data_IF_091231537383
#
_entry.id   IF_091231537383
#
_cell.length_a   1.000
_cell.length_b   1.000
_cell.length_c   1.000
_cell.angle_alpha   90.00
_cell.angle_beta   90.00
_cell.angle_gamma   90.00
#
_symmetry.space_group_name_H-M   'P 1'
#
loop_
_entity.id
_entity.type
_entity.pdbx_description
1 polymer ?
#
# COMPACT_ATOMS: atom_id res chain seq x y z
N UNK A 1 -46.56 54.01 47.06
CA UNK A 1 -47.34 54.47 45.92
C UNK A 1 -46.91 54.67 44.59
N UNK A 2 -47.53 53.80 43.99
CA UNK A 2 -47.28 54.08 42.42
C UNK A 2 -45.85 53.54 41.52
N UNK A 3 -45.62 52.59 40.95
CA UNK A 3 -46.28 52.04 39.53
C UNK A 3 -46.19 52.88 38.88
N UNK A 4 -45.06 52.96 37.58
CA UNK A 4 -45.55 52.55 36.46
C UNK A 4 -44.39 53.33 35.78
N UNK A 5 -44.21 52.11 34.32
CA UNK A 5 -43.22 52.19 33.33
C UNK A 5 -43.03 53.75 32.12
N UNK A 6 -42.13 53.48 31.90
CA UNK A 6 -42.10 53.93 30.68
C UNK A 6 -40.94 53.89 29.41
N UNK A 7 -41.06 53.33 28.10
CA UNK A 7 -40.95 53.09 26.92
C UNK A 7 -39.36 53.55 26.12
N UNK A 8 -38.36 53.08 25.56
CA UNK A 8 -37.79 53.20 24.16
C UNK A 8 -36.89 53.90 24.24
N UNK A 9 -35.62 53.70 23.43
CA UNK A 9 -34.99 53.82 22.27
C UNK A 9 -33.82 53.90 22.11
N UNK A 10 -33.16 52.63 21.07
CA UNK A 10 -32.30 52.81 20.19
C UNK A 10 -30.76 53.04 20.10
N UNK A 11 -30.07 51.06 20.29
CA UNK A 11 -29.16 51.26 19.82
C UNK A 11 -27.58 51.25 19.63
N UNK A 12 -26.38 51.00 18.86
CA UNK A 12 -26.56 49.75 18.43
C UNK A 12 -24.99 48.76 19.14
N UNK A 13 -25.33 47.62 19.03
CA UNK A 13 -24.22 46.31 19.64
C UNK A 13 -22.51 46.95 19.26
N UNK A 14 -21.75 46.63 20.25
CA UNK A 14 -20.41 45.89 20.06
C UNK A 14 -20.22 44.18 20.35
N UNK A 15 -19.83 43.37 19.19
CA UNK A 15 -19.63 42.54 18.95
C UNK A 15 -18.35 41.76 20.08
N UNK A 16 -19.32 40.55 20.56
CA UNK A 16 -17.75 39.63 21.06
C UNK A 16 -17.08 39.12 19.78
N UNK A 17 -15.89 38.91 19.82
CA UNK A 17 -15.06 38.40 18.89
C UNK A 17 -15.30 36.75 18.57
N UNK A 18 -16.34 36.66 17.72
CA UNK A 18 -16.58 35.40 16.74
C UNK A 18 -15.20 34.51 16.96
N UNK A 19 -15.27 33.30 17.80
CA UNK A 19 -13.48 32.15 17.30
C UNK A 19 -14.42 31.87 15.95
N UNK A 20 -13.48 31.88 14.83
CA UNK A 20 -13.56 31.61 13.62
C UNK A 20 -13.70 29.62 13.64
N UNK A 21 -14.32 29.09 13.52
CA UNK A 21 -14.19 27.87 13.23
C UNK A 21 -13.08 27.59 12.28
N UNK A 22 -12.29 26.89 12.70
CA UNK A 22 -11.22 26.16 11.89
C UNK A 22 -11.44 25.44 11.25
N UNK A 23 -11.44 25.63 10.21
CA UNK A 23 -12.08 24.81 8.82
C UNK A 23 -11.46 23.41 8.96
N UNK A 24 -12.71 22.52 9.02
CA UNK A 24 -12.62 21.16 9.10
C UNK A 24 -11.53 20.39 7.78
N UNK A 25 -10.27 19.78 8.04
CA UNK A 25 -9.27 19.90 7.68
C UNK A 25 -9.67 18.37 6.47
N UNK A 26 -8.83 18.46 5.69
CA UNK A 26 -8.54 17.51 4.46
C UNK A 26 -9.16 16.41 4.86
N UNK A 27 -8.73 15.65 6.17
CA UNK A 27 -9.55 14.52 6.65
C UNK A 27 -10.79 14.26 6.27
N UNK A 28 -11.83 15.15 6.49
CA UNK A 28 -13.26 14.96 6.22
C UNK A 28 -13.36 15.26 4.78
N UNK A 29 -12.72 15.37 3.37
CA UNK A 29 -12.70 15.14 2.41
C UNK A 29 -12.45 13.95 1.71
N UNK A 30 -11.24 13.56 2.38
CA UNK A 30 -10.60 11.85 1.79
C UNK A 30 -11.82 11.01 2.73
N UNK A 31 -12.74 11.17 3.34
CA UNK A 31 -13.76 9.84 4.27
C UNK A 31 -14.96 10.34 3.36
N UNK A 32 -14.98 11.84 2.50
CA UNK A 32 -16.15 11.85 1.53
C UNK A 32 -16.01 10.94 0.31
N UNK A 33 -15.00 11.21 -0.39
CA UNK A 33 -14.16 10.29 -1.31
C UNK A 33 -14.81 8.86 -1.50
N UNK A 34 -14.73 8.28 -0.34
CA UNK A 34 -14.43 6.71 -0.24
C UNK A 34 -15.72 6.36 -0.35
N UNK A 35 -16.52 7.02 -0.34
CA UNK A 35 -18.47 6.90 -0.23
C UNK A 35 -19.53 6.92 -0.65
N UNK A 36 -19.44 7.75 -2.09
CA UNK A 36 -20.01 7.96 -2.85
C UNK A 36 -19.82 8.07 -4.14
N UNK A 37 -20.52 7.28 -5.07
CA UNK A 37 -20.28 7.12 -6.74
C UNK A 37 -20.81 8.50 -7.20
N UNK A 38 -19.22 8.82 -8.06
CA UNK A 38 -19.48 9.53 -8.98
C UNK A 38 -20.55 9.52 -10.34
N UNK A 39 -21.04 10.54 -10.65
CA UNK A 39 -21.97 10.71 -11.89
C UNK A 39 -20.91 10.75 -12.90
N UNK A 40 -21.67 10.18 -14.20
CA UNK A 40 -20.45 10.37 -15.32
C UNK A 40 -20.27 11.74 -16.23
N UNK A 41 -19.80 11.90 -17.36
CA UNK A 41 -18.71 12.75 -18.18
C UNK A 41 -17.72 13.16 -17.29
N UNK A 42 -16.74 13.14 -18.13
CA UNK A 42 -16.02 13.28 -20.13
C UNK A 42 -14.83 12.79 -20.24
N UNK A 43 -14.98 11.90 -21.39
CA UNK A 43 -13.47 11.71 -21.96
C UNK A 43 -12.83 12.70 -22.60
N UNK A 44 -11.17 12.98 -22.33
CA UNK A 44 -10.68 13.20 -23.28
C UNK A 44 -9.56 12.34 -23.90
N UNK A 45 -9.49 11.63 -24.70
CA UNK A 45 -8.61 11.19 -25.83
C UNK A 45 -7.03 11.91 -25.87
N UNK A 46 -6.47 11.20 -25.66
CA UNK A 46 -4.72 11.35 -25.73
C UNK A 46 -4.11 10.40 -26.63
N UNK A 47 -4.18 10.16 -28.09
CA UNK A 47 -3.59 9.77 -28.84
C UNK A 47 -1.92 10.79 -28.99
N UNK A 48 -0.96 9.91 -28.64
CA UNK A 48 0.13 10.12 -29.57
C UNK A 48 1.00 9.02 -29.17
N UNK A 49 1.28 8.27 -29.94
CA UNK A 49 2.04 7.60 -30.89
C UNK A 49 3.83 8.02 -31.27
N UNK A 50 4.75 8.16 -30.07
CA UNK A 50 6.01 8.23 -31.20
C UNK A 50 7.09 7.28 -30.39
N UNK A 51 7.64 6.00 -30.02
CA UNK A 51 8.06 5.80 -31.14
C UNK A 51 9.91 5.53 -30.83
N UNK A 52 10.03 4.75 -30.03
CA UNK A 52 11.81 4.42 -30.53
C UNK A 52 11.98 3.06 -29.71
N UNK A 53 12.04 1.98 -30.26
CA UNK A 53 12.82 0.51 -29.49
C UNK A 53 14.20 0.83 -29.18
N UNK A 54 14.69 0.97 -28.49
CA UNK A 54 16.16 -0.24 -27.90
C UNK A 54 16.30 -1.42 -27.38
N UNK A 55 16.63 -2.21 -28.20
CA UNK A 55 17.46 -3.58 -27.70
C UNK A 55 17.88 -3.87 -25.87
N UNK A 56 17.07 -4.82 -25.95
CA UNK A 56 17.66 -5.42 -24.47
C UNK A 56 18.91 -5.59 -24.23
N UNK A 57 19.35 -5.59 -22.79
CA UNK A 57 20.23 -5.95 -21.97
C UNK A 57 19.83 -6.87 -21.00
N UNK A 58 20.18 -8.12 -20.82
CA UNK A 58 19.66 -8.51 -19.39
C UNK A 58 20.72 -8.20 -18.23
N UNK A 59 20.09 -7.12 -17.03
CA UNK A 59 20.95 -6.75 -16.04
C UNK A 59 20.40 -8.21 -15.20
N UNK A 60 21.45 -8.94 -14.94
CA UNK A 60 21.25 -9.38 -13.62
C UNK A 60 20.74 -8.53 -12.39
N UNK A 61 19.91 -8.71 -11.86
CA UNK A 61 19.33 -7.17 -11.21
C UNK A 61 19.91 -7.86 -9.43
N UNK A 62 20.63 -6.78 -9.22
CA UNK A 62 21.24 -6.31 -8.41
C UNK A 62 19.62 -5.36 -7.20
N UNK A 63 18.26 -6.37 -7.02
CA UNK A 63 17.82 -5.89 -5.90
C UNK A 63 18.09 -4.44 -5.25
N UNK A 64 17.51 -2.76 -5.85
CA UNK A 64 17.75 -1.32 -5.44
C UNK A 64 17.75 -2.06 -4.00
N UNK A 65 18.56 -0.78 -3.30
CA UNK A 65 19.70 -0.91 -1.99
C UNK A 65 18.21 -0.50 -0.90
N UNK A 66 17.32 0.36 -1.26
CA UNK A 66 16.25 0.35 -0.66
C UNK A 66 15.08 -0.99 -0.63
N UNK A 67 15.02 -1.62 -1.47
CA UNK A 67 14.81 -3.22 -1.08
C UNK A 67 15.55 -3.81 0.08
N UNK A 68 16.90 -3.61 0.57
CA UNK A 68 17.91 -3.71 1.49
C UNK A 68 17.52 -3.27 2.47
N UNK A 69 16.67 -1.80 2.11
CA UNK A 69 16.46 -1.41 3.59
C UNK A 69 15.21 -2.24 4.17
N UNK A 70 14.04 -2.69 3.12
CA UNK A 70 12.97 -2.97 3.57
C UNK A 70 12.83 -4.72 3.56
N UNK A 71 13.32 -5.53 2.43
CA UNK A 71 13.39 -6.98 2.69
C UNK A 71 14.71 -7.47 2.70
N UNK A 72 15.44 -6.80 3.63
CA UNK A 72 16.82 -7.24 4.56
C UNK A 72 16.81 -6.63 5.69
N UNK A 73 17.08 -7.42 6.96
CA UNK A 73 17.77 -6.75 7.78
C UNK A 73 18.63 -5.51 7.81
N UNK A 74 18.13 -4.54 8.13
CA UNK A 74 19.10 -3.30 8.29
C UNK A 74 20.40 -3.91 9.39
N UNK A 75 21.67 -3.21 8.40
CA UNK A 75 23.14 -3.21 9.49
C UNK A 75 22.40 -3.12 10.68
N UNK A 76 22.51 -4.00 11.93
CA UNK A 76 22.39 -3.89 13.02
C UNK A 76 23.29 -3.18 13.74
N UNK A 77 22.92 -2.34 14.82
CA UNK A 77 23.67 -1.48 15.49
C UNK A 77 24.81 -2.34 15.91
N UNK A 78 26.21 -1.96 16.60
CA UNK A 78 27.23 -2.07 17.25
C UNK A 78 26.62 -2.67 18.76
N UNK A 79 27.00 -3.64 19.21
CA UNK A 79 26.66 -4.19 20.31
C UNK A 79 26.63 -3.91 21.65
N UNK A 80 27.42 -1.73 21.52
CA UNK A 80 27.40 -1.48 22.76
C UNK A 80 26.51 -0.40 22.57
N UNK A 81 25.95 -0.27 21.37
CA UNK A 81 24.32 1.16 21.25
C UNK A 81 23.76 0.32 20.74
N UNK A 82 23.23 -1.26 20.75
CA UNK A 82 21.90 -1.70 20.25
C UNK A 82 20.78 -1.42 21.53
N UNK A 83 19.94 -2.03 20.81
CA UNK A 83 18.84 -1.64 22.37
C UNK A 83 18.41 -3.33 21.76
N UNK A 84 17.79 -3.41 22.89
CA UNK A 84 17.06 -5.00 23.43
C UNK A 84 16.42 -5.14 23.38
N UNK A 85 15.01 -4.13 23.21
CA UNK A 85 13.74 -3.73 22.70
C UNK A 85 13.51 -4.14 21.23
N UNK A 86 14.38 -2.93 20.66
CA UNK A 86 14.17 -3.25 19.22
C UNK A 86 15.83 -3.10 18.30
N UNK A 87 16.35 -4.47 18.48
CA UNK A 87 17.30 -5.19 17.91
C UNK A 87 18.15 -3.99 16.55
N UNK A 88 17.13 -3.67 16.08
CA UNK A 88 17.59 -2.53 14.85
C UNK A 88 18.15 -1.20 15.03
N UNK A 89 17.54 -0.73 16.19
CA UNK A 89 17.55 0.28 16.68
C UNK A 89 18.54 0.76 17.43
N UNK A 90 19.27 1.85 17.64
CA UNK A 90 20.16 2.32 18.77
C UNK A 90 19.31 2.55 19.80
N UNK A 91 19.86 2.05 21.16
CA UNK A 91 19.07 2.10 22.56
C UNK A 91 18.97 3.75 22.55
N UNK A 92 19.69 4.71 22.60
CA UNK A 92 19.22 6.19 22.33
C UNK A 92 18.18 6.49 21.67
N UNK A 93 18.07 5.74 21.08
CA UNK A 93 16.86 6.67 19.78
C UNK A 93 15.57 5.90 20.37
N UNK A 94 15.84 4.59 20.78
CA UNK A 94 14.69 3.88 21.46
C UNK A 94 13.87 4.43 22.87
N UNK A 95 15.50 5.02 23.31
CA UNK A 95 14.99 6.09 24.39
C UNK A 95 14.17 7.17 24.24
N UNK A 96 14.44 8.18 23.56
CA UNK A 96 13.53 9.02 22.86
C UNK A 96 12.67 8.64 22.61
N UNK A 97 12.12 7.80 21.35
CA UNK A 97 10.56 6.95 20.92
C UNK A 97 10.22 6.75 22.42
N UNK A 98 10.64 6.40 23.34
CA UNK A 98 10.07 6.32 24.40
C UNK A 98 10.12 7.19 25.87
N UNK A 99 10.38 8.04 25.11
CA UNK A 99 10.57 9.70 26.27
C UNK A 99 9.50 10.36 25.82
N UNK A 100 9.44 10.36 24.14
CA UNK A 100 8.22 11.32 23.71
C UNK A 100 6.65 11.52 24.42
N UNK A 101 6.28 12.28 25.01
CA UNK A 101 4.92 12.68 25.16
C UNK A 101 4.15 13.76 24.36
N UNK A 102 4.53 15.18 23.97
CA UNK A 102 4.35 15.70 23.40
C UNK A 102 4.31 15.85 21.74
N UNK A 103 3.59 16.33 20.95
CA UNK A 103 3.20 15.91 19.96
C UNK A 103 4.22 16.44 19.07
N UNK A 104 5.01 17.46 19.25
CA UNK A 104 6.27 18.05 18.90
C UNK A 104 7.28 16.85 19.11
N UNK A 105 7.65 16.18 20.18
CA UNK A 105 8.59 15.49 20.66
C UNK A 105 8.14 13.75 19.90
N UNK A 106 7.15 13.78 19.47
CA UNK A 106 7.05 12.76 18.99
C UNK A 106 7.51 12.87 17.20
N UNK A 107 6.87 13.78 16.57
CA UNK A 107 7.20 14.26 15.28
C UNK A 107 8.63 14.39 15.50
N UNK A 108 9.42 15.28 16.09
CA UNK A 108 11.18 14.95 16.21
C UNK A 108 11.47 13.40 16.32
N UNK A 109 11.03 12.80 17.23
CA UNK A 109 11.30 11.34 17.04
C UNK A 109 10.91 10.31 15.86
N UNK A 110 10.14 10.67 15.65
CA UNK A 110 9.72 10.11 14.19
C UNK A 110 10.84 10.28 13.26
N UNK A 111 11.18 11.78 12.87
CA UNK A 111 12.24 12.24 12.14
C UNK A 111 13.23 11.61 12.32
N UNK A 112 13.76 11.37 13.28
CA UNK A 112 15.14 11.05 14.05
C UNK A 112 14.81 9.09 13.58
N UNK A 113 14.03 8.33 13.47
CA UNK A 113 13.75 7.21 13.47
C UNK A 113 13.97 6.89 11.72
N UNK A 114 13.14 8.27 10.93
CA UNK A 114 13.18 7.64 9.93
C UNK A 114 14.45 8.57 9.52
N UNK A 115 15.22 8.89 9.19
CA UNK A 115 16.56 9.90 9.35
C UNK A 115 17.55 8.25 9.23
N UNK A 116 17.30 7.62 10.82
CA UNK A 116 18.17 6.47 11.04
C UNK A 116 18.27 5.74 9.75
N UNK A 117 17.06 5.21 9.74
CA UNK A 117 16.71 4.38 8.31
C UNK A 117 17.07 4.99 7.30
N UNK A 118 17.08 5.75 6.88
CA UNK A 118 17.21 6.52 5.62
C UNK A 118 18.83 6.23 5.41
N UNK A 119 19.91 6.42 6.26
CA UNK A 119 21.05 6.39 6.82
C UNK A 119 21.62 4.99 6.42
N UNK A 120 21.06 4.25 7.04
CA UNK A 120 21.28 2.69 7.05
C UNK A 120 21.24 2.20 5.16
N UNK A 121 20.60 3.10 4.85
CA UNK A 121 20.12 2.67 3.15
C UNK A 121 21.31 3.72 2.44
N UNK A 122 21.77 4.39 2.58
CA UNK A 122 22.48 5.32 1.55
C UNK A 122 22.16 6.37 1.02
N UNK A 123 22.21 6.93 0.16
CA UNK A 123 22.19 8.25 -0.72
C UNK A 123 21.37 7.22 -2.33
N UNK A 124 21.31 6.07 -2.32
CA UNK A 124 20.34 5.26 -3.61
C UNK A 124 19.39 5.81 -3.72
N UNK A 125 18.64 6.28 -3.05
CA UNK A 125 17.22 6.37 -3.36
C UNK A 125 17.05 7.94 -2.82
N UNK A 126 17.61 9.29 -2.99
CA UNK A 126 17.24 10.46 -2.64
C UNK A 126 16.34 10.95 -3.24
N UNK A 127 15.96 10.25 -4.73
CA UNK A 127 14.93 11.27 -4.69
C UNK A 127 13.20 10.69 -4.05
N UNK A 128 12.99 9.54 -3.97
CA UNK A 128 12.17 9.01 -2.36
C UNK A 128 12.08 9.51 -1.22
N UNK A 129 13.67 9.91 -0.93
CA UNK A 129 13.51 10.78 0.51
C UNK A 129 13.19 11.92 0.27
N UNK A 130 13.39 12.54 -0.97
CA UNK A 130 12.96 13.69 -1.16
C UNK A 130 11.34 13.45 -1.60
N UNK A 131 11.07 12.80 -1.70
CA UNK A 131 9.13 13.00 -2.23
C UNK A 131 8.82 12.35 -0.27
N UNK A 132 8.81 11.55 -0.07
CA UNK A 132 8.29 11.09 1.42
C UNK A 132 8.49 12.70 2.58
N UNK A 133 7.36 12.13 2.97
CA UNK A 133 7.07 13.45 4.19
C UNK A 133 6.45 12.77 4.92
N UNK A 134 6.58 12.95 6.73
CA UNK A 134 6.24 12.03 7.50
C UNK A 134 5.45 12.80 8.31
N UNK A 135 4.17 12.64 9.21
CA UNK A 135 3.48 13.62 10.02
C UNK A 135 2.75 12.58 11.03
N UNK A 136 3.02 13.26 12.18
CA UNK A 136 2.70 12.99 13.45
C UNK A 136 1.27 12.90 13.41
N UNK A 137 -0.07 12.58 13.70
CA UNK A 137 -1.36 12.62 14.32
C UNK A 137 -1.46 12.24 15.60
N UNK A 138 -2.44 13.60 16.26
CA UNK A 138 -2.81 12.97 17.70
C UNK A 138 -4.11 12.12 17.53
N UNK A 139 -4.64 11.54 16.94
CA UNK A 139 -5.36 10.48 17.38
C UNK A 139 -5.29 9.16 17.23
N UNK A 140 -6.25 8.44 18.15
CA UNK A 140 -5.72 7.30 18.61
C UNK A 140 -5.60 6.00 17.54
N UNK A 141 -6.48 6.42 16.26
CA UNK A 141 -6.40 5.24 14.60
C UNK A 141 -6.89 6.35 13.59
N UNK A 142 -6.33 5.85 12.78
CA UNK A 142 -7.01 6.66 11.79
C UNK A 142 -8.34 5.62 11.01
N UNK A 143 -8.32 6.02 9.81
CA UNK A 143 -9.63 5.01 8.59
C UNK A 143 -9.37 3.66 9.68
N UNK A 144 -10.37 2.64 9.81
CA UNK A 144 -10.31 1.20 9.74
C UNK A 144 -9.25 0.46 10.97
N UNK A 145 -8.94 1.46 11.98
CA UNK A 145 -8.12 1.31 13.29
C UNK A 145 -7.00 1.31 12.89
N UNK A 146 -6.31 1.74 11.70
CA UNK A 146 -5.12 1.76 11.09
C UNK A 146 -4.38 2.39 12.55
N UNK A 147 -3.05 2.10 12.80
CA UNK A 147 -1.97 2.73 13.02
C UNK A 147 -1.12 3.80 12.38
N UNK A 148 -0.94 3.29 11.00
CA UNK A 148 -0.25 4.41 10.07
C UNK A 148 -1.54 4.43 8.85
N UNK A 149 -0.98 5.35 8.45
CA UNK A 149 -1.50 5.44 6.43
C UNK A 149 -0.84 5.99 5.64
N UNK A 150 0.25 5.54 5.05
CA UNK A 150 0.23 6.35 3.55
C UNK A 150 -0.32 6.53 2.39
N UNK A 151 -0.55 7.74 2.22
CA UNK A 151 -1.18 8.51 1.20
C UNK A 151 -0.44 9.41 0.05
N UNK A 152 -0.51 9.50 -1.28
CA UNK A 152 -0.05 10.82 -2.22
C UNK A 152 -0.66 12.12 -1.92
N UNK A 153 -0.37 13.31 -0.71
CA UNK A 153 -0.60 14.47 -1.10
C UNK A 153 -0.45 14.99 -2.87
N UNK A 154 -2.02 14.68 -3.25
CA UNK A 154 -2.13 15.06 -4.53
C UNK A 154 -1.85 16.60 -5.05
N UNK A 155 -1.27 16.95 -5.88
CA UNK A 155 -0.35 18.49 -5.59
C UNK A 155 -1.31 18.74 -6.81
N UNK A 156 -1.45 20.02 -7.02
CA UNK A 156 -1.80 20.92 -8.33
C UNK A 156 -1.68 20.48 -9.40
N UNK A 157 -1.94 20.47 -11.09
CA UNK A 157 -1.91 19.13 -11.89
C UNK A 157 -0.66 19.39 -12.64
N UNK A 158 0.44 19.78 -12.29
CA UNK A 158 1.57 20.06 -13.06
C UNK A 158 2.89 19.69 -11.61
N UNK A 159 2.45 18.89 -10.98
CA UNK A 159 3.86 17.86 -10.33
C UNK A 159 3.56 16.66 -10.60
N UNK A 160 4.25 16.39 -11.49
CA UNK A 160 4.50 14.73 -11.79
C UNK A 160 5.39 14.18 -10.78
N UNK A 161 5.31 13.73 -9.58
CA UNK A 161 6.09 13.49 -8.54
C UNK A 161 5.34 13.94 -7.26
N UNK A 162 4.11 13.96 -6.93
CA UNK A 162 3.60 14.20 -5.46
C UNK A 162 4.04 13.61 -4.27
N UNK A 163 4.06 14.22 -3.78
CA UNK A 163 4.88 14.31 -1.71
C UNK A 163 3.90 12.99 -1.90
N UNK A 164 5.09 11.67 -1.23
CA UNK A 164 4.07 10.48 0.07
C UNK A 164 4.63 11.02 0.95
N UNK A 165 2.59 11.09 1.51
CA UNK A 165 2.56 11.46 3.57
C UNK A 165 2.22 9.82 4.10
N UNK A 166 3.04 9.84 4.71
CA UNK A 166 3.25 9.08 6.19
C UNK A 166 3.00 9.56 6.99
N UNK A 167 1.46 8.80 7.97
CA UNK A 167 0.71 9.63 8.82
C UNK A 167 0.76 8.17 9.88
N UNK A 168 1.02 8.32 11.02
CA UNK A 168 1.65 8.01 11.93
C UNK A 168 1.13 8.53 12.95
N UNK A 169 -0.18 7.57 13.40
CA UNK A 169 -1.49 7.95 14.48
C UNK A 169 -0.72 7.67 15.97
N UNK A 170 -1.65 8.06 16.99
CA UNK A 170 -1.03 8.35 18.24
C UNK A 170 -1.10 6.70 18.76
N UNK A 171 -1.71 5.77 18.44
CA UNK A 171 -1.55 4.35 18.81
C UNK A 171 -0.70 3.24 18.51
N UNK A 172 0.28 3.90 17.43
CA UNK A 172 1.71 3.48 17.30
C UNK A 172 2.72 3.48 18.65
N UNK A 173 2.25 4.65 18.83
CA UNK A 173 3.34 5.50 19.99
C UNK A 173 2.73 4.55 21.34
N UNK A 174 1.59 4.23 21.57
CA UNK A 174 0.92 3.53 22.91
C UNK A 174 1.44 2.01 22.99
N UNK A 175 1.47 1.45 21.66
CA UNK A 175 1.95 0.21 21.96
C UNK A 175 3.63 0.14 22.21
N UNK A 176 3.85 1.09 21.67
CA UNK A 176 5.54 1.28 22.32
C UNK A 176 6.78 0.95 21.29
N UNK A 177 7.86 1.12 21.34
CA UNK A 177 9.18 1.42 20.14
C UNK A 177 8.84 0.28 19.30
N UNK A 178 8.73 -1.12 19.64
CA UNK A 178 9.11 -2.33 18.28
C UNK A 178 7.73 -2.15 17.71
N UNK A 179 6.72 -1.90 18.19
CA UNK A 179 5.33 -1.95 17.39
C UNK A 179 5.51 -0.19 16.52
N UNK A 180 5.90 0.62 17.11
CA UNK A 180 5.78 1.89 15.78
C UNK A 180 7.16 1.83 14.97
N UNK A 181 8.30 1.25 15.30
CA UNK A 181 9.24 1.01 14.34
C UNK A 181 8.82 -0.27 12.92
N UNK A 182 8.25 -1.14 13.36
CA UNK A 182 7.37 -2.07 12.67
C UNK A 182 6.29 -1.36 11.64
N UNK A 183 5.82 -0.37 12.24
CA UNK A 183 4.45 0.35 11.38
C UNK A 183 5.35 1.19 10.63
N UNK A 184 6.12 2.43 11.18
CA UNK A 184 7.11 3.18 10.51
C UNK A 184 7.44 1.97 8.67
N UNK A 185 8.01 1.26 9.02
CA UNK A 185 8.79 0.65 8.05
C UNK A 185 8.00 -0.41 7.29
N UNK A 186 6.92 -0.26 7.44
CA UNK A 186 5.44 -1.22 6.81
C UNK A 186 4.72 0.19 6.11
N UNK A 187 5.35 1.36 6.80
CA UNK A 187 4.48 2.78 5.80
C UNK A 187 5.58 2.89 4.81
N UNK A 188 7.12 3.18 4.99
CA UNK A 188 7.84 2.92 3.78
C UNK A 188 7.95 1.98 3.02
N UNK A 189 7.19 0.81 2.71
CA UNK A 189 7.12 -0.32 2.11
C UNK A 189 6.51 0.41 1.11
N UNK A 190 5.07 0.87 1.81
CA UNK A 190 4.13 1.36 0.83
C UNK A 190 4.18 2.96 0.18
N UNK A 191 5.23 3.76 0.74
CA UNK A 191 6.23 4.52 -0.04
C UNK A 191 6.90 4.11 -1.67
N UNK A 192 7.51 2.80 -1.21
CA UNK A 192 8.36 2.13 -2.44
C UNK A 192 7.27 2.02 -3.38
N UNK A 193 6.28 1.04 -2.91
CA UNK A 193 5.55 0.26 -3.76
C UNK A 193 4.69 1.70 -4.50
N UNK A 194 4.67 2.87 -3.69
CA UNK A 194 3.82 3.79 -4.75
C UNK A 194 4.77 4.80 -5.78
N UNK A 195 6.52 4.88 -5.17
CA UNK A 195 6.72 5.36 -6.16
C UNK A 195 7.10 4.74 -7.22
N UNK A 196 7.01 3.31 -7.66
CA UNK A 196 7.02 2.54 -8.49
C UNK A 196 6.43 3.38 -9.81
N UNK A 197 7.15 3.24 -11.09
CA UNK A 197 6.09 3.25 -12.22
C UNK A 197 6.32 1.68 -13.21
N UNK A 198 4.96 1.39 -13.21
CA UNK A 198 5.23 0.16 -13.82
C UNK A 198 5.67 0.15 -15.15
N UNK A 199 6.36 -0.91 -15.58
CA UNK A 199 6.35 -1.51 -17.04
C UNK A 199 5.72 -1.43 -17.79
N UNK A 200 5.23 -0.82 -18.97
CA UNK A 200 3.96 -1.32 -20.01
C UNK A 200 3.40 -2.03 -19.70
N UNK A 201 2.79 -2.72 -18.99
CA UNK A 201 1.37 -3.89 -19.40
C UNK A 201 1.10 -4.94 -18.83
N UNK A 202 2.18 -4.95 -17.55
CA UNK A 202 1.39 -5.90 -16.46
C UNK A 202 2.55 -5.77 -15.41
N UNK A 203 1.76 -6.33 -14.20
CA UNK A 203 2.51 -6.68 -13.02
C UNK A 203 3.53 -7.85 -13.00
N UNK A 204 4.67 -7.28 -13.03
CA UNK A 204 6.03 -8.12 -13.82
C UNK A 204 6.62 -9.48 -12.50
N UNK A 205 6.74 -10.41 -13.12
CA UNK A 205 7.30 -11.48 -12.05
C UNK A 205 8.83 -10.59 -11.87
N UNK A 206 9.33 -9.80 -12.09
CA UNK A 206 10.52 -9.43 -12.11
C UNK A 206 10.72 -7.92 -11.34
N UNK A 207 9.31 -7.51 -10.64
CA UNK A 207 9.53 -5.95 -9.95
C UNK A 207 9.88 -6.29 -8.67
N UNK A 208 10.13 -5.30 -7.84
CA UNK A 208 11.04 -5.82 -6.62
C UNK A 208 10.07 -5.59 -5.81
N UNK A 209 9.05 -4.80 -5.70
CA UNK A 209 7.79 -4.81 -5.01
C UNK A 209 6.46 -4.94 -6.18
N UNK A 210 5.34 -5.15 -5.10
CA UNK A 210 3.84 -5.15 -5.33
C UNK A 210 3.94 -3.62 -5.85
N UNK A 211 3.88 -3.10 -7.35
CA UNK A 211 3.67 -1.41 -7.01
C UNK A 211 2.17 -0.88 -6.90
N UNK A 212 1.94 0.30 -6.43
CA UNK A 212 0.62 0.78 -6.29
C UNK A 212 0.46 1.61 -7.96
N UNK A 213 -0.16 0.61 -8.93
CA UNK A 213 -0.98 1.37 -10.04
C UNK A 213 -1.69 1.96 -9.57
N UNK A 214 -1.55 3.44 -9.05
CA UNK A 214 -2.32 4.74 -9.00
C UNK A 214 -3.53 5.39 -10.31
N UNK A 215 -2.57 4.68 -11.24
CA UNK A 215 -3.41 5.01 -12.38
C UNK A 215 -3.50 3.92 -13.48
N UNK A 216 -4.66 2.99 -12.68
CA UNK A 216 -5.09 1.75 -13.57
C UNK A 216 -5.52 2.19 -15.18
N UNK A 217 -5.02 1.32 -15.80
CA UNK A 217 -5.27 1.26 -17.46
C UNK A 217 -7.14 1.05 -16.77
N UNK A 218 -8.46 1.92 -17.82
CA UNK A 218 -9.62 1.89 -17.99
C UNK A 218 -10.07 0.21 -17.48
N UNK A 219 -9.17 -0.80 -18.14
CA UNK A 219 -9.86 -2.03 -18.50
C UNK A 219 -9.76 -2.62 -16.84
N UNK A 220 -9.00 -2.47 -16.02
CA UNK A 220 -8.22 -2.80 -15.06
C UNK A 220 -9.35 -2.32 -14.12
N UNK A 221 -9.81 -0.82 -13.92
CA UNK A 221 -11.13 -0.46 -13.33
C UNK A 221 -10.32 -0.45 -11.73
N UNK A 222 -11.29 0.31 -11.15
CA UNK A 222 -11.39 1.07 -9.71
C UNK A 222 -11.24 -0.29 -8.36
N UNK A 223 -12.25 -1.66 -9.18
CA UNK A 223 -12.68 -2.88 -8.71
C UNK A 223 -11.63 -3.36 -8.11
N UNK A 224 -10.69 -3.44 -8.78
CA UNK A 224 -9.39 -4.48 -8.50
C UNK A 224 -8.14 -3.32 -8.06
N UNK A 225 -8.30 -2.37 -7.46
CA UNK A 225 -7.50 -1.51 -6.64
C UNK A 225 -7.99 -2.63 -5.57
N UNK A 226 -8.90 -1.88 -4.77
CA UNK A 226 -9.71 -2.34 -3.44
C UNK A 226 -9.48 -3.68 -3.02
N UNK A 227 -9.69 -4.92 -4.33
CA UNK A 227 -10.04 -6.43 -4.17
C UNK A 227 -8.71 -7.18 -4.50
N UNK A 228 -8.00 -6.60 -4.84
CA UNK A 228 -6.83 -7.35 -5.73
C UNK A 228 -5.30 -6.36 -4.99
N UNK A 229 -5.72 -5.17 -5.48
CA UNK A 229 -4.03 -4.73 -4.94
C UNK A 229 -4.06 -4.24 -4.15
N UNK A 230 -4.27 -3.41 -2.78
CA UNK A 230 -4.56 -2.97 -1.87
C UNK A 230 -4.01 -4.57 -0.53
N UNK A 231 -5.03 -5.90 -0.92
CA UNK A 231 -4.73 -7.03 -0.23
C UNK A 231 -3.17 -7.48 -0.38
N UNK A 232 -2.86 -7.69 -2.12
CA UNK A 232 -1.46 -8.04 -2.27
C UNK A 232 -0.37 -6.94 -1.74
N UNK A 233 -0.37 -5.82 -1.41
CA UNK A 233 0.09 -4.86 -0.79
C UNK A 233 0.93 -4.85 0.66
N UNK A 234 -0.47 -5.16 1.31
CA UNK A 234 -0.46 -5.28 2.39
C UNK A 234 -0.03 -7.10 3.02
N UNK A 235 0.17 -7.48 2.62
CA UNK A 235 0.81 -9.39 2.29
C UNK A 235 1.89 -8.90 2.57
N UNK A 236 2.43 -8.10 1.36
CA UNK A 236 4.01 -7.93 1.25
C UNK A 236 4.48 -7.51 2.76
N UNK A 237 3.92 -6.45 2.74
CA UNK A 237 4.09 -5.51 3.85
C UNK A 237 3.94 -6.09 5.22
N UNK A 238 2.70 -7.16 5.75
CA UNK A 238 2.84 -7.62 6.93
C UNK A 238 3.78 -8.73 6.79
N UNK A 239 4.07 -9.74 5.74
CA UNK A 239 4.85 -11.06 5.67
C UNK A 239 6.39 -10.37 5.94
N UNK A 240 6.39 -9.50 5.67
CA UNK A 240 8.03 -8.49 6.14
C UNK A 240 8.11 -8.22 7.29
N UNK A 241 6.71 -8.27 8.43
CA UNK A 241 6.84 -7.39 9.56
C UNK A 241 7.32 -9.10 10.23
N UNK A 242 6.54 -9.99 9.97
CA UNK A 242 6.45 -11.29 10.51
C UNK A 242 7.75 -12.18 10.69
N UNK A 243 8.67 -11.84 9.40
CA UNK A 243 9.74 -12.45 9.23
C UNK A 243 10.93 -11.92 9.82
N UNK A 244 10.60 -10.32 10.08
CA UNK A 244 11.80 -9.38 10.62
C UNK A 244 11.39 -9.18 12.24
N UNK A 245 10.16 -9.85 12.50
CA UNK A 245 9.82 -10.08 14.32
C UNK A 245 11.19 -9.96 15.39
N UNK A 246 12.01 -10.39 14.98
CA UNK A 246 13.23 -10.56 15.67
C UNK A 246 13.94 -9.18 15.93
N UNK A 247 14.28 -9.43 14.52
CA UNK A 247 15.13 -7.42 14.13
C UNK A 247 14.70 -6.24 14.89
N UNK A 248 13.36 -6.17 14.70
CA UNK A 248 12.21 -5.08 14.87
C UNK A 248 11.70 -5.13 16.36
N UNK A 249 11.64 -6.60 17.34
CA UNK A 249 11.68 -6.48 18.64
C UNK A 249 10.22 -6.65 18.90
N UNK A 250 9.23 -6.66 17.48
CA UNK A 250 8.05 -7.07 18.08
C UNK A 250 7.62 -8.22 18.55
N UNK A 251 6.41 -7.95 19.74
CA UNK A 251 6.10 -9.23 20.46
C UNK A 251 4.94 -10.12 19.86
N UNK A 252 4.76 -11.57 20.29
CA UNK A 252 4.25 -12.37 20.11
C UNK A 252 2.57 -12.12 20.07
N UNK A 253 1.88 -10.91 20.58
CA UNK A 253 0.79 -10.21 20.26
C UNK A 253 0.92 -9.39 19.28
N UNK A 254 1.39 -8.97 18.79
CA UNK A 254 1.65 -8.32 17.90
C UNK A 254 2.04 -9.15 16.58
N UNK A 255 2.16 -10.13 16.33
CA UNK A 255 2.25 -11.18 15.48
C UNK A 255 1.02 -11.49 14.99
N UNK A 256 0.34 -12.51 16.54
CA UNK A 256 -0.60 -12.88 16.25
C UNK A 256 -1.55 -11.47 15.26
N UNK A 257 -1.70 -10.78 16.02
CA UNK A 257 -2.44 -9.91 14.85
C UNK A 257 -2.89 -9.39 13.56
N UNK A 258 -0.77 -9.36 13.54
CA UNK A 258 -0.27 -9.48 11.93
C UNK A 258 -1.05 -10.79 11.37
N UNK A 259 -0.94 -12.07 11.81
CA UNK A 259 -1.01 -13.40 11.08
C UNK A 259 -2.62 -13.18 11.03
N UNK A 260 -3.86 -12.54 12.30
CA UNK A 260 -5.60 -12.33 11.41
C UNK A 260 -5.30 -11.40 10.18
N UNK A 261 -4.67 -10.55 10.22
CA UNK A 261 -4.48 -9.47 8.87
C UNK A 261 -4.62 -10.21 7.44
N UNK A 262 -3.40 -10.76 7.88
CA UNK A 262 -2.59 -11.98 6.52
C UNK A 262 -3.76 -12.90 6.45
N UNK A 263 -4.71 -13.26 7.37
CA UNK A 263 -5.85 -14.04 6.67
C UNK A 263 -6.66 -13.59 6.14
N UNK A 264 -6.85 -12.26 6.57
CA UNK A 264 -8.27 -11.50 6.11
C UNK A 264 -7.82 -10.41 5.09
N UNK A 265 -6.43 -10.79 4.51
CA UNK A 265 -6.24 -9.99 3.00
C UNK A 265 -6.38 -11.26 2.36
N UNK A 266 -6.13 -12.22 2.85
CA UNK A 266 -5.97 -13.59 1.44
C UNK A 266 -7.58 -13.71 1.32
N UNK A 267 -8.49 -13.49 2.31
CA UNK A 267 -10.21 -14.02 1.91
C UNK A 267 -10.47 -12.79 1.12
N UNK A 268 -9.70 -11.45 1.13
CA UNK A 268 -9.98 -9.88 0.10
C UNK A 268 -9.33 -11.23 -1.34
N UNK A 269 -8.47 -10.81 -1.24
CA UNK A 269 -8.36 -11.56 -2.62
C UNK A 269 -8.80 -12.54 -3.41
N UNK A 270 -9.13 -13.93 -2.73
CA UNK A 270 -9.62 -15.36 -2.83
C UNK A 270 -11.00 -14.26 -3.43
N UNK A 271 -11.63 -13.43 -2.89
CA UNK A 271 -13.09 -12.99 -3.32
C UNK A 271 -12.57 -12.12 -4.51
N UNK A 272 -11.85 -11.17 -4.07
CA UNK A 272 -11.33 -10.02 -5.98
C UNK A 272 -11.27 -11.26 -6.87
N UNK A 273 -10.35 -12.23 -6.65
CA UNK A 273 -9.93 -12.91 -7.93
C UNK A 273 -11.19 -13.62 -8.61
N UNK A 274 -12.14 -13.97 -7.78
CA UNK A 274 -13.20 -14.31 -8.39
C UNK A 274 -14.54 -13.51 -9.31
N UNK A 275 -14.34 -11.93 -9.10
CA UNK A 275 -14.59 -11.17 -9.68
C UNK A 275 -14.46 -10.57 -10.43
N UNK A 276 -12.74 -11.08 -10.88
CA UNK A 276 -12.07 -10.52 -12.06
C UNK A 276 -12.44 -11.06 -13.55
N UNK A 277 -12.16 -9.92 -14.49
CA UNK A 277 -12.19 -10.52 -15.85
C UNK A 277 -11.05 -10.80 -16.02
N UNK A 278 -11.18 -11.91 -17.32
CA UNK A 278 -9.90 -12.56 -17.37
C UNK A 278 -8.75 -11.70 -17.94
N UNK A 279 -8.62 -10.45 -18.65
CA UNK A 279 -7.62 -9.49 -18.86
C UNK A 279 -7.18 -9.17 -17.43
N UNK A 280 -7.98 -8.73 -16.54
CA UNK A 280 -7.93 -8.39 -14.79
C UNK A 280 -6.68 -9.31 -14.41
N UNK A 281 -7.54 -10.78 -14.13
CA UNK A 281 -6.58 -11.90 -13.78
C UNK A 281 -5.16 -11.77 -14.58
N UNK A 282 -4.82 -11.57 -15.62
CA UNK A 282 -3.95 -12.05 -16.47
C UNK A 282 -2.92 -10.54 -16.00
N UNK A 283 -3.35 -9.68 -15.72
CA UNK A 283 -2.62 -8.51 -15.30
C UNK A 283 -1.81 -8.49 -13.85
N UNK A 284 -2.46 -9.27 -13.03
CA UNK A 284 -2.02 -9.33 -11.43
C UNK A 284 -1.53 -10.93 -11.41
N UNK A 285 -1.58 -11.37 -12.76
CA UNK A 285 -0.92 -13.04 -11.69
C UNK A 285 0.03 -13.41 -11.55
N UNK A 286 1.13 -12.40 -11.45
CA UNK A 286 2.30 -12.91 -11.33
C UNK A 286 2.66 -12.25 -9.92
N UNK A 287 1.39 -10.83 -9.46
CA UNK A 287 1.85 -10.41 -7.56
C UNK A 287 0.95 -11.42 -7.12
N UNK A 288 -0.03 -11.93 -8.00
CA UNK A 288 -0.89 -13.12 -6.86
C UNK A 288 -0.50 -14.21 -6.47
N UNK A 289 0.66 -14.47 -7.73
CA UNK A 289 1.62 -15.79 -7.43
C UNK A 289 2.83 -15.10 -6.68
N UNK A 290 3.62 -14.02 -6.44
CA UNK A 290 4.37 -13.48 -5.07
C UNK A 290 3.91 -13.84 -4.12
N UNK A 291 2.27 -12.72 -3.52
CA UNK A 291 1.70 -12.86 -2.49
C UNK A 291 1.10 -14.06 -1.85
N UNK A 292 1.07 -15.64 -2.71
CA UNK A 292 1.04 -17.35 -2.44
C UNK A 292 2.63 -17.37 -1.70
N UNK A 293 3.14 -17.09 -2.21
CA UNK A 293 4.78 -16.86 -2.32
C UNK A 293 5.05 -16.63 -0.62
N UNK A 294 4.77 -15.38 -0.71
CA UNK A 294 5.36 -14.34 0.71
C UNK A 294 4.03 -15.24 2.18
N UNK A 295 3.24 -15.54 1.72
CA UNK A 295 2.40 -16.13 2.58
C UNK A 295 2.92 -17.62 3.29
N UNK A 296 3.71 -18.45 2.56
CA UNK A 296 4.72 -19.70 2.24
C UNK A 296 5.59 -19.41 3.51
N UNK A 297 6.61 -17.91 3.59
CA UNK A 297 7.62 -17.39 3.86
C UNK A 297 7.45 -16.71 5.19
N UNK A 298 5.93 -16.37 5.50
CA UNK A 298 5.44 -15.96 6.58
C UNK A 298 5.10 -17.28 7.83
N UNK A 299 4.65 -18.11 6.69
CA UNK A 299 4.55 -19.40 7.78
C UNK A 299 5.92 -20.75 8.06
N UNK A 300 6.55 -19.91 7.53
CA UNK A 300 8.21 -20.23 7.68
C UNK A 300 8.75 -19.40 9.08
N UNK A 301 8.68 -18.53 8.57
CA UNK A 301 8.85 -17.51 10.12
C UNK A 301 8.04 -17.64 11.24
N UNK A 302 7.05 -18.67 11.20
CA UNK A 302 6.49 -18.70 12.10
C UNK A 302 6.46 -20.16 13.43
N UNK A 303 6.36 -20.30 14.34
CA UNK A 303 6.20 -21.42 14.99
C UNK A 303 4.79 -22.24 14.69
N UNK A 304 5.15 -23.81 14.79
CA UNK A 304 3.51 -25.00 14.11
C UNK A 304 2.29 -23.83 14.43
N UNK A 305 2.01 -23.69 15.74
CA UNK A 305 0.95 -23.83 15.78
C UNK A 305 0.31 -22.24 14.94
N UNK A 306 1.05 -21.10 14.86
CA UNK A 306 0.90 -19.91 14.23
C UNK A 306 0.93 -19.68 12.71
N UNK A 307 1.67 -20.97 12.29
CA UNK A 307 2.18 -20.81 10.68
C UNK A 307 0.74 -22.00 10.16
N UNK A 308 0.09 -22.62 10.92
CA UNK A 308 -1.57 -23.06 10.49
C UNK A 308 -2.13 -22.64 9.79
N UNK A 309 -2.68 -21.11 10.31
CA UNK A 309 -3.67 -20.20 9.70
C UNK A 309 -3.34 -19.80 8.32
N UNK A 310 -1.97 -19.16 8.17
CA UNK A 310 -1.38 -18.71 7.51
C UNK A 310 -1.39 -19.74 6.37
N UNK A 311 -0.53 -20.93 6.42
CA UNK A 311 -0.74 -22.20 5.30
C UNK A 311 -2.02 -22.37 4.88
N UNK A 312 -3.12 -22.46 5.79
CA UNK A 312 -4.40 -22.50 5.10
C UNK A 312 -5.05 -21.42 4.17
N UNK A 313 -4.85 -20.16 4.51
CA UNK A 313 -4.95 -18.73 3.73
C UNK A 313 -4.18 -19.35 2.15
N UNK A 314 -2.68 -19.32 2.53
CA UNK A 314 -1.71 -20.03 0.90
C UNK A 314 -2.75 -20.40 0.41
N UNK A 315 -3.00 -22.08 1.34
CA UNK A 315 -3.76 -23.00 0.43
C UNK A 315 -4.65 -22.57 -0.74
N UNK A 316 -6.03 -21.24 0.42
CA UNK A 316 -7.32 -21.05 -0.89
C UNK A 316 -6.77 -20.39 -1.36
N UNK A 317 -5.75 -19.09 -1.16
CA UNK A 317 -5.21 -18.06 -2.58
C UNK A 317 -5.10 -19.47 -3.43
N UNK A 318 -4.21 -20.48 -3.65
CA UNK A 318 -3.14 -21.07 -4.34
C UNK A 318 -4.64 -22.09 -5.09
N UNK A 319 -5.78 -22.51 -4.48
CA UNK A 319 -6.82 -23.00 -5.22
C UNK A 319 -7.79 -22.14 -6.08
N UNK A 320 -8.22 -20.53 -5.33
CA UNK A 320 -8.47 -19.58 -6.21
C UNK A 320 -7.16 -18.86 -7.33
N UNK A 321 -6.54 -19.20 -7.60
CA UNK A 321 -5.68 -18.30 -8.47
C UNK A 321 -5.63 -19.85 -9.43
N UNK A 322 -5.71 -20.77 -9.30
CA UNK A 322 -5.86 -22.13 -10.20
C UNK A 322 -7.10 -22.43 -10.54
N UNK A 323 -8.24 -22.18 -9.97
CA UNK A 323 -9.20 -21.84 -10.31
C UNK A 323 -9.68 -20.48 -11.61
N UNK A 324 -9.25 -19.68 -11.32
CA UNK A 324 -9.55 -18.59 -12.27
C UNK A 324 -8.46 -18.93 -13.61
N UNK A 325 -7.01 -18.94 -13.61
CA UNK A 325 -6.35 -19.52 -14.68
C UNK A 325 -7.22 -20.65 -15.37
N UNK A 326 -7.91 -21.96 -15.14
CA UNK A 326 -8.30 -23.04 -16.08
C UNK A 326 -9.52 -22.26 -16.53
N UNK A 327 -10.35 -21.24 -16.05
CA UNK A 327 -11.54 -20.57 -16.54
C UNK A 327 -11.46 -20.09 -17.78
N UNK A 328 -9.90 -18.91 -17.51
CA UNK A 328 -9.55 -18.20 -18.48
C UNK A 328 -8.76 -18.73 -19.52
N UNK A 329 -8.54 -20.20 -19.38
CA UNK A 329 -8.01 -21.19 -20.62
C UNK A 329 -9.30 -21.39 -21.51
N UNK A 330 -9.95 -21.84 -21.12
CA UNK A 330 -11.48 -22.66 -21.14
C UNK A 330 -12.29 -21.03 -22.24
N UNK A 331 -12.23 -19.66 -21.86
CA UNK A 331 -12.68 -19.34 -22.68
C UNK A 331 -11.77 -18.86 -24.03
N UNK A 332 -10.54 -18.56 -23.33
CA UNK A 332 -9.88 -18.42 -24.82
C UNK A 332 -9.98 -19.52 -26.10
N UNK A 333 -10.00 -20.76 -25.79
CA UNK A 333 -10.67 -21.78 -26.79
C UNK A 333 -11.58 -21.64 -27.47
N UNK A 334 -13.36 -21.04 -26.57
CA UNK A 334 -14.36 -21.02 -27.32
C UNK A 334 -14.13 -19.37 -28.13
N UNK A 335 -13.21 -18.71 -28.10
CA UNK A 335 -13.25 -17.73 -29.38
C UNK A 335 -12.62 -18.22 -30.34
N UNK A 336 -11.62 -19.22 -29.95
CA UNK A 336 -10.75 -19.28 -31.04
C UNK A 336 -12.04 -20.38 -31.84
N UNK A 337 -12.76 -21.29 -31.39
CA UNK A 337 -13.45 -22.08 -32.32
C UNK A 337 -14.65 -21.17 -33.30
N UNK A 338 -14.83 -20.27 -32.37
CA UNK A 338 -16.32 -19.62 -33.23
C UNK A 338 -15.25 -18.32 -34.18
N UNK A 339 -14.21 -18.47 -34.73
CA UNK A 339 -13.47 -17.47 -35.34
C UNK A 339 -13.11 -18.36 -36.89
N UNK A 340 -13.19 -19.96 -36.11
CA UNK A 340 -13.00 -20.86 -37.73
C UNK A 340 -14.51 -20.96 -38.04
N UNK A 341 -14.95 -20.17 -39.05
CA UNK A 341 -16.18 -20.46 -39.69
C UNK A 341 -15.68 -21.88 -40.35
N UNK A 342 -16.83 -22.59 -40.48
CA UNK A 342 -16.64 -23.31 -41.60
C UNK A 342 -17.12 -23.38 -43.09
N UNK A 343 -16.53 -22.63 -43.94
CA UNK A 343 -16.88 -21.76 -45.11
C UNK A 343 -15.96 -21.47 -45.91
N UNK A 344 -15.00 -22.23 -46.48
CA UNK A 344 -14.24 -22.23 -47.39
C UNK A 344 -13.48 -23.37 -47.66
N UNK A 345 -14.54 -24.56 -49.37
CA UNK A 345 -14.34 -25.34 -49.39
C UNK A 345 -13.04 -25.45 -50.18
N UNK A 346 -11.87 -26.46 -50.21
CA UNK A 346 -11.32 -25.92 -51.47
C UNK A 346 -11.76 -26.37 -52.82
N UNK A 347 -11.04 -25.33 -53.92
CA UNK A 347 -11.55 -25.79 -55.29
C UNK A 347 -10.84 -26.55 -55.87
N UNK A 348 -11.45 -28.34 -56.11
CA UNK A 348 -11.09 -28.72 -56.81
C UNK A 348 -11.02 -28.42 -58.01
N UNK A 349 -9.60 -27.63 -58.69
CA UNK A 349 -9.30 -27.58 -60.31
C UNK A 349 -9.41 -28.95 -60.76
N UNK A 350 -10.33 -29.83 -61.32
CA UNK A 350 -10.51 -30.68 -62.66
C UNK A 350 -9.80 -30.35 -63.54
N UNK A 351 -8.29 -30.62 -64.15
CA UNK A 351 -8.19 -30.76 -65.08
C UNK A 351 -8.65 -31.85 -65.96
N UNK A 352 -9.18 -31.40 -67.21
CA UNK A 352 -9.15 -32.57 -68.49
C UNK A 352 -8.08 -32.98 -69.05
N UNK A 353 -8.50 -34.77 -69.34
CA UNK A 353 -7.78 -35.01 -70.77
C UNK A 353 -8.40 -35.22 -71.98
#
# INVERSE_FOLDING_TARGET
>A
MRAHEQKSASGPRAGTPRRDPVPASLDAALIAANGGRPAPHQVLTAQQVVGNSVVGQSMTGTAPVVQRAVDASLPQPGAAERSAAVPDLPAALVQQLQAARAASEREAALRAMTDYVWNQIGDQDAELRARVRLRYVNRATGPGGAMALTHEQLGGAEDDSPPIVLSIYRGAFERGPAVLYSTLRHELIHAMQRSMVPDEGEASATDEFMFENLYPPPELGPETRDTLQLPMQEIETHVWELVHAGETGVDQTYRTETVDWLVRYTDDLVTGIGGTTAGQFGYWRNYLSRARRLLGDAAAALGTEAAAPVTAAAGRLAAAIATRAAAAANSADDEGRRSRSPGEQPSSKRTKR
#
